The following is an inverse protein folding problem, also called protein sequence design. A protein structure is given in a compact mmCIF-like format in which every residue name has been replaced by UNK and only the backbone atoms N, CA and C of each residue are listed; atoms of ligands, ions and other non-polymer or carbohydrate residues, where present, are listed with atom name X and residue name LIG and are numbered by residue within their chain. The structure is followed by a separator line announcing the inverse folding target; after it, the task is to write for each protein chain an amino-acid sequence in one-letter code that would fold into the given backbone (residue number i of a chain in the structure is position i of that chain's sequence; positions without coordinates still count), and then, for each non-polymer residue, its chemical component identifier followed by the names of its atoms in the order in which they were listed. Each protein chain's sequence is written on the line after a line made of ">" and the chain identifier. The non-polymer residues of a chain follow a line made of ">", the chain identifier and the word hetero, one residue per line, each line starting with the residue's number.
data_IF_318822871743
#
_entry.id   IF_318822871743
#
_cell.length_a   1.000
_cell.length_b   1.000
_cell.length_c   1.000
_cell.angle_alpha   90.00
_cell.angle_beta   90.00
_cell.angle_gamma   90.00
#
_symmetry.space_group_name_H-M   'P 1'
#
loop_
_entity.id
_entity.type
_entity.pdbx_description
1 polymer ?
#
# COMPACT_ATOMS: atom_id res chain seq x y z
N UNK A 1 -0.20 3.22 -14.32
CA UNK A 1 1.16 3.56 -13.63
C UNK A 1 1.38 2.38 -12.08
N UNK A 2 2.07 1.65 -12.33
CA UNK A 2 2.62 1.29 -11.00
C UNK A 2 3.23 2.35 -10.42
N UNK A 3 2.82 3.24 -9.41
CA UNK A 3 3.31 4.19 -8.32
C UNK A 3 4.55 3.58 -7.66
N UNK A 4 4.60 2.31 -7.14
CA UNK A 4 4.61 1.61 -5.87
C UNK A 4 4.64 2.30 -4.71
N UNK A 5 3.39 2.96 -4.42
CA UNK A 5 3.12 3.72 -3.37
C UNK A 5 2.55 3.11 -2.25
N UNK A 6 2.92 2.92 -0.78
CA UNK A 6 1.95 2.28 -0.02
C UNK A 6 0.71 3.42 0.06
N UNK A 7 -0.30 2.70 1.00
CA UNK A 7 -1.36 3.23 1.05
C UNK A 7 -1.35 4.68 1.62
N UNK A 8 -0.65 5.16 2.49
CA UNK A 8 -0.72 6.21 2.89
C UNK A 8 -0.05 7.56 1.95
N UNK A 9 1.10 6.58 1.27
CA UNK A 9 1.44 7.49 0.12
C UNK A 9 1.00 7.61 -0.87
N UNK A 10 0.23 6.85 -1.13
CA UNK A 10 -0.67 7.46 -2.58
C UNK A 10 -2.03 8.22 -2.19
N UNK A 11 -2.63 8.00 -0.78
CA UNK A 11 -3.56 9.08 -0.92
C UNK A 11 -3.57 10.57 -1.63
N UNK A 12 -3.05 11.26 -1.14
CA UNK A 12 -2.67 12.70 -1.57
C UNK A 12 -3.11 12.88 -3.23
N UNK A 13 -2.20 11.66 -4.02
CA UNK A 13 -2.29 11.77 -5.33
C UNK A 13 -3.86 10.92 -5.85
N UNK A 14 -4.26 9.93 -5.24
CA UNK A 14 -5.69 10.01 -5.47
C UNK A 14 -6.92 10.70 -4.97
N UNK A 15 -6.55 11.99 -4.18
CA UNK A 15 -7.65 12.81 -3.93
C UNK A 15 -7.19 13.86 -4.98
N UNK A 16 -5.78 14.41 -5.93
CA UNK A 16 -6.13 15.10 -7.09
C UNK A 16 -6.42 14.41 -8.08
N UNK A 17 -6.09 13.28 -8.35
CA UNK A 17 -6.21 12.47 -9.33
C UNK A 17 -8.01 12.79 -9.72
N UNK A 18 -8.50 12.27 -8.16
CA UNK A 18 -10.24 12.10 -8.53
C UNK A 18 -10.84 13.72 -8.90
N UNK A 19 -9.67 14.83 -8.04
CA UNK A 19 -10.77 16.14 -8.77
C UNK A 19 -10.26 16.41 -9.86
N UNK A 20 -9.64 15.95 -10.66
CA UNK A 20 -9.28 16.17 -12.31
C UNK A 20 -9.60 15.54 -13.30
N UNK A 21 -10.27 14.10 -12.30
CA UNK A 21 -10.82 13.22 -13.72
C UNK A 21 -12.50 12.61 -12.91
N UNK A 22 -13.33 12.55 -14.07
CA UNK A 22 -14.70 12.19 -14.04
C UNK A 22 -14.77 10.60 -14.16
N UNK A 23 -14.08 10.28 -14.81
CA UNK A 23 -13.93 8.87 -15.21
C UNK A 23 -13.39 7.94 -14.05
N UNK A 24 -14.23 6.47 -13.90
CA UNK A 24 -13.62 5.69 -13.31
C UNK A 24 -11.75 5.67 -13.11
N UNK A 25 -11.35 5.88 -11.69
CA UNK A 25 -10.56 5.53 -10.98
C UNK A 25 -10.44 4.33 -10.51
N UNK A 26 -8.90 3.60 -10.52
CA UNK A 26 -7.82 2.22 -9.77
C UNK A 26 -7.05 2.70 -9.09
N UNK A 27 -7.34 2.12 -7.70
CA UNK A 27 -5.88 2.37 -7.34
C UNK A 27 -5.83 0.96 -6.05
N UNK A 28 -4.79 0.42 -6.49
CA UNK A 28 -4.19 -0.93 -6.37
C UNK A 28 -2.46 -0.30 -5.33
N UNK A 29 -2.61 -0.02 -4.43
CA UNK A 29 -0.96 0.16 -3.40
C UNK A 29 -0.70 -1.55 -3.18
N UNK A 30 0.64 -0.95 -3.01
CA UNK A 30 1.34 -1.88 -2.27
C UNK A 30 1.28 -2.51 -0.94
N UNK A 31 1.33 -3.51 -0.12
CA UNK A 31 0.94 -4.02 0.72
C UNK A 31 2.30 -3.55 1.70
N UNK A 32 3.42 -2.31 1.74
CA UNK A 32 4.42 -2.27 2.71
C UNK A 32 4.61 -1.09 2.71
N UNK A 33 4.91 -0.90 3.72
CA UNK A 33 4.54 0.86 4.62
C UNK A 33 6.15 1.76 4.17
N UNK A 34 5.76 2.09 3.34
CA UNK A 34 7.27 3.14 2.23
C UNK A 34 7.00 4.53 2.87
N UNK A 35 8.15 5.02 2.91
CA UNK A 35 8.09 6.51 3.62
C UNK A 35 8.45 7.91 2.31
N UNK A 36 8.31 8.80 2.38
CA UNK A 36 8.26 10.10 1.63
C UNK A 36 10.19 9.79 0.98
N UNK A 37 11.07 9.61 2.29
CA UNK A 37 12.30 9.31 2.25
C UNK A 37 12.43 7.97 1.23
N UNK A 38 11.99 6.82 1.73
CA UNK A 38 12.15 5.73 0.65
C UNK A 38 10.62 5.17 0.14
N UNK A 39 10.53 6.07 -0.85
CA UNK A 39 8.68 5.77 -1.66
C UNK A 39 8.77 4.16 -2.19
N UNK A 40 10.34 3.40 -2.43
CA UNK A 40 9.78 2.36 -3.15
C UNK A 40 10.33 1.22 -1.95
N UNK A 41 9.41 -0.07 -1.74
CA UNK A 41 9.94 -1.22 -1.03
C UNK A 41 11.02 -1.72 -1.03
N UNK A 42 11.78 -1.80 -2.19
CA UNK A 42 13.21 -2.18 -2.34
C UNK A 42 14.26 -1.30 -1.97
N UNK A 43 14.32 -0.21 -1.18
CA UNK A 43 15.07 0.76 -0.63
C UNK A 43 14.52 0.90 1.28
N UNK A 44 13.56 0.26 1.67
CA UNK A 44 13.62 0.32 2.99
C UNK A 44 14.59 -0.03 4.04
N UNK A 45 14.61 0.44 4.70
CA UNK A 45 15.57 0.51 5.74
C UNK A 45 15.49 -0.71 6.95
N UNK A 46 16.03 -1.54 7.07
CA UNK A 46 15.99 -2.29 8.00
C UNK A 46 16.29 -1.53 9.49
N UNK A 47 15.32 -0.99 10.28
CA UNK A 47 14.86 -0.26 11.49
C UNK A 47 15.14 -1.58 13.00
N UNK A 48 15.32 -2.05 12.55
CA UNK A 48 15.52 -3.52 13.26
C UNK A 48 16.67 -3.72 14.33
N UNK A 49 18.00 -3.04 13.24
CA UNK A 49 19.44 -3.48 13.28
C UNK A 49 19.36 -4.61 12.68
N UNK A 50 19.01 -5.81 12.51
CA UNK A 50 19.07 -7.26 12.46
C UNK A 50 19.79 -7.53 10.60
N UNK A 51 20.91 -7.12 10.04
CA UNK A 51 21.18 -7.63 9.31
C UNK A 51 21.38 -8.47 8.61
N UNK A 52 21.40 -9.62 9.43
CA UNK A 52 21.85 -10.94 9.83
C UNK A 52 21.22 -11.86 8.83
N UNK A 53 20.51 -11.11 7.75
CA UNK A 53 19.68 -12.47 6.89
C UNK A 53 19.28 -11.60 5.26
N UNK A 54 20.06 -10.64 5.19
CA UNK A 54 20.65 -9.85 4.21
C UNK A 54 21.70 -9.23 3.65
N UNK A 55 22.33 -10.20 2.67
CA UNK A 55 23.69 -9.57 1.69
C UNK A 55 23.51 -7.98 2.23
N UNK A 56 22.88 -7.26 1.54
CA UNK A 56 22.71 -5.49 1.14
C UNK A 56 22.41 -4.85 1.85
N UNK A 57 22.06 -4.55 3.39
CA UNK A 57 21.76 -3.64 4.50
C UNK A 57 20.29 -3.47 4.12
N UNK A 58 19.56 -4.26 3.61
CA UNK A 58 17.89 -3.84 3.35
C UNK A 58 16.91 -5.17 3.28
N UNK A 59 16.14 -5.20 3.88
CA UNK A 59 14.81 -6.33 4.06
C UNK A 59 14.70 -6.55 2.41
N UNK A 60 14.95 -5.85 1.54
CA UNK A 60 14.18 -6.56 -0.03
C UNK A 60 15.63 -7.44 -0.25
N UNK A 61 15.35 -8.04 -0.88
CA UNK A 61 13.96 -9.12 -1.35
C UNK A 61 13.28 -10.03 0.15
N UNK A 62 14.06 -10.18 0.59
CA UNK A 62 13.77 -11.59 1.69
C UNK A 62 13.36 -11.50 3.03
N UNK A 63 13.31 -10.24 3.31
CA UNK A 63 13.06 -10.17 5.13
C UNK A 63 12.06 -8.53 5.18
N UNK A 64 11.01 -8.58 3.76
CA UNK A 64 9.65 -7.88 4.10
C UNK A 64 8.28 -7.81 4.71
N UNK A 65 8.33 -8.76 5.67
CA UNK A 65 7.18 -9.01 6.31
C UNK A 65 7.04 -8.19 7.86
N UNK A 66 7.66 -7.53 8.25
CA UNK A 66 8.01 -6.90 9.14
C UNK A 66 7.28 -5.26 8.66
N UNK A 67 7.62 -5.33 7.41
CA UNK A 67 7.15 -3.65 6.32
C UNK A 67 5.92 -4.16 6.12
N UNK A 68 4.99 -4.94 6.17
CA UNK A 68 3.69 -4.95 5.71
C UNK A 68 2.95 -3.96 6.09
N UNK A 69 1.86 -3.79 5.85
CA UNK A 69 0.06 -3.37 6.78
C UNK A 69 -0.15 -4.13 6.68
N UNK A 70 -0.31 -3.60 8.31
CA UNK A 70 -1.88 -4.48 9.03
C UNK A 70 -2.89 -4.49 8.17
N UNK A 71 -4.24 -5.22 8.42
CA UNK A 71 -5.46 -5.46 7.63
C UNK A 71 -6.29 -4.04 8.32
N UNK A 72 -5.96 -3.65 9.38
CA UNK A 72 -7.10 -2.38 9.50
C UNK A 72 -6.60 -1.13 8.86
N UNK A 73 -4.84 -1.31 8.69
CA UNK A 73 -4.33 -0.15 7.54
C UNK A 73 -5.17 0.02 5.96
N UNK A 74 -5.41 -1.34 5.64
CA UNK A 74 -5.57 -1.59 4.07
C UNK A 74 -7.12 -1.90 4.20
N UNK A 75 -7.82 -1.89 5.73
CA UNK A 75 -9.62 -1.57 5.20
C UNK A 75 -9.55 0.21 5.75
N UNK A 76 -8.91 0.92 6.35
CA UNK A 76 -8.90 2.28 6.22
C UNK A 76 -8.77 3.01 5.01
N UNK A 77 -7.70 2.44 4.63
CA UNK A 77 -7.71 3.18 2.99
C UNK A 77 -8.86 2.67 1.91
N UNK A 78 -8.97 1.31 1.73
CA UNK A 78 -9.88 0.97 1.29
C UNK A 78 -11.53 2.17 1.28
N UNK A 79 -11.87 2.29 2.65
CA UNK A 79 -12.74 3.27 3.07
C UNK A 79 -13.06 4.82 2.90
N UNK A 80 -11.62 5.06 2.68
CA UNK A 80 -11.10 6.32 2.63
C UNK A 80 -11.47 6.38 0.79
N UNK A 81 -10.63 5.57 0.63
CA UNK A 81 -10.37 5.63 -1.31
C UNK A 81 -11.88 5.51 -1.87
N UNK A 82 -12.77 4.73 -1.48
CA UNK A 82 -14.02 4.27 -1.49
C UNK A 82 -14.81 6.06 -1.52
N UNK A 83 -15.07 6.31 -0.37
CA UNK A 83 -15.45 7.33 0.43
C UNK A 83 -15.21 8.55 -1.15
N UNK A 84 -13.89 8.77 -1.38
CA UNK A 84 -13.45 9.45 -2.34
C UNK A 84 -14.19 8.92 -4.05
N UNK A 85 -14.95 7.92 -4.39
CA UNK A 85 -15.08 7.76 -5.12
C UNK A 85 -14.51 6.84 -6.26
N UNK A 86 -13.97 6.50 -5.58
CA UNK A 86 -13.15 5.57 -6.44
C UNK A 86 -13.54 3.80 -6.50
N UNK A 87 -13.66 3.59 -8.08
CA UNK A 87 -14.36 2.69 -8.31
C UNK A 87 -13.91 0.70 -8.48
N UNK A 88 -12.37 0.90 -8.36
CA UNK A 88 -12.03 -0.39 -8.31
C UNK A 88 -10.70 -0.64 -7.37
N UNK A 89 -10.46 -1.16 -6.47
CA UNK A 89 -9.64 -1.25 -5.15
C UNK A 89 -9.38 -2.34 -5.26
N UNK A 90 -7.87 -2.64 -5.42
CA UNK A 90 -7.01 -3.85 -4.55
C UNK A 90 -6.01 -3.45 -3.82
N UNK A 91 -5.13 -4.34 -4.28
CA UNK A 91 -3.34 -4.49 -3.59
C UNK A 91 -2.81 -5.08 -4.17
N UNK A 92 -1.08 -4.34 -4.73
CA UNK A 92 -0.53 -5.14 -5.30
C UNK A 92 0.63 -5.69 -4.77
N UNK A 93 1.54 -5.21 -4.48
CA UNK A 93 3.12 -6.33 -4.39
C UNK A 93 2.95 -6.71 -3.18
N UNK A 94 3.03 -7.73 -2.29
CA UNK A 94 2.47 -8.24 -0.56
C UNK A 94 0.99 -8.28 -0.65
N UNK A 95 -0.02 -8.72 -1.41
CA UNK A 95 -1.17 -8.78 -1.32
C UNK A 95 -1.15 -10.31 -0.84
N UNK A 96 -2.04 -10.44 -0.39
CA UNK A 96 -2.59 -11.63 0.41
C UNK A 96 -4.57 -11.43 0.74
N UNK A 97 -4.81 -13.21 0.40
CA UNK A 97 -6.50 -13.09 0.73
C UNK A 97 -7.45 -12.16 1.51
N UNK A 98 -6.61 -12.06 2.70
CA UNK A 98 -6.88 -11.53 4.03
C UNK A 98 -7.18 -10.06 3.90
N UNK A 99 -6.08 -8.96 3.35
CA UNK A 99 -6.41 -7.89 2.91
C UNK A 99 -7.36 -7.85 1.98
N UNK A 100 -7.78 -8.35 0.82
CA UNK A 100 -8.73 -8.22 -0.37
C UNK A 100 -10.41 -8.56 1.24
N UNK A 101 -9.95 -9.10 1.19
CA UNK A 101 -11.63 -9.60 2.64
C UNK A 101 -11.97 -8.27 3.11
N UNK A 102 -10.72 -7.94 4.06
CA UNK A 102 -10.68 -6.95 4.92
C UNK A 102 -11.05 -5.65 3.97
N UNK A 103 -10.61 -5.08 3.01
CA UNK A 103 -10.89 -4.19 1.90
C UNK A 103 -12.25 -4.36 1.56
N UNK A 104 -13.15 -5.49 1.27
CA UNK A 104 -14.33 -5.34 0.64
C UNK A 104 -15.13 -5.46 2.35
N UNK A 105 -15.24 -5.85 3.55
CA UNK A 105 -15.75 -5.86 4.20
C UNK A 105 -15.76 -4.37 5.10
N UNK A 106 -14.60 -3.20 4.52
CA UNK A 106 -15.09 -2.27 5.01
C UNK A 106 -15.20 -1.06 4.44
N UNK A 107 -15.82 -1.47 2.61
CA UNK A 107 -17.00 -0.91 1.94
C UNK A 107 -18.36 -1.30 1.83
N UNK A 108 -18.67 -2.58 3.13
CA UNK A 108 -19.89 -2.78 3.16
C UNK A 108 -20.23 -3.89 2.09
N UNK A 109 -18.66 -4.81 2.04
CA UNK A 109 -19.06 -6.26 0.67
C UNK A 109 -19.19 -7.28 1.40
#
# INVERSE_FOLDING_TARGET
>A
MCIRDSPNTMMPYLKEIRKALKCHVAALPINYRTTKENPTFFNLPDNNGCSCHTPHKTPFPTALDPMQCNRYEIGKFAKEVFDLGVNYLGVCCGANPMLIREMAESVGL
#
